data_IF_278943443023
#
_entry.id   IF_278943443023
#
_cell.length_a   1.000
_cell.length_b   1.000
_cell.length_c   1.000
_cell.angle_alpha   90.00
_cell.angle_beta   90.00
_cell.angle_gamma   90.00
#
_symmetry.space_group_name_H-M   'P 1'
#
loop_
_entity.id
_entity.type
_entity.pdbx_description
1 polymer ?
#
# COMPACT_ATOMS: atom_id res chain seq x y z
N UNK A 1 -25.45 -11.01 -5.50
CA UNK A 1 -25.17 -12.46 -6.22
C UNK A 1 -24.07 -12.81 -5.90
N UNK A 2 -24.20 -14.03 -5.68
CA UNK A 2 -23.13 -14.64 -4.74
C UNK A 2 -21.45 -14.62 -6.33
N UNK A 3 -20.83 -13.98 -6.05
CA UNK A 3 -19.50 -13.94 -6.92
C UNK A 3 -18.16 -15.43 -6.95
N UNK A 4 -17.99 -16.00 -7.99
CA UNK A 4 -17.02 -16.91 -7.95
C UNK A 4 -16.13 -17.63 -6.72
N UNK A 5 -17.21 -18.72 -6.41
CA UNK A 5 -16.83 -19.20 -5.37
C UNK A 5 -15.65 -19.10 -3.94
N UNK A 6 -15.20 -18.08 -3.15
CA UNK A 6 -14.44 -18.09 -1.95
C UNK A 6 -15.71 -19.22 -1.05
N UNK A 7 -14.93 -20.68 -0.94
CA UNK A 7 -15.83 -21.96 -0.31
C UNK A 7 -15.73 -21.25 1.21
N UNK A 8 -16.58 -20.67 1.65
CA UNK A 8 -16.85 -19.73 2.99
C UNK A 8 -17.38 -21.10 3.96
N UNK A 9 -17.02 -21.33 4.88
CA UNK A 9 -17.61 -22.43 5.73
C UNK A 9 -17.29 -22.25 7.15
N UNK A 10 -18.28 -22.05 8.26
CA UNK A 10 -17.96 -22.26 9.25
C UNK A 10 -17.30 -23.89 10.02
N UNK A 11 -16.96 -23.51 11.47
CA UNK A 11 -15.94 -25.06 11.55
C UNK A 11 -17.10 -25.73 12.06
N UNK A 12 -18.13 -24.64 12.74
CA UNK A 12 -19.19 -26.05 12.75
C UNK A 12 -20.22 -26.42 11.37
N UNK A 13 -20.49 -25.83 10.46
CA UNK A 13 -20.59 -26.45 9.22
C UNK A 13 -19.76 -27.61 9.06
N UNK A 14 -18.92 -27.06 8.90
CA UNK A 14 -17.77 -28.27 8.32
C UNK A 14 -17.74 -29.59 9.77
N UNK A 15 -17.65 -29.63 10.89
CA UNK A 15 -17.42 -30.87 11.71
C UNK A 15 -19.21 -31.06 11.47
N UNK A 16 -20.03 -30.37 11.56
CA UNK A 16 -21.21 -31.00 10.98
C UNK A 16 -21.45 -31.73 9.96
N UNK A 17 -21.04 -31.84 8.65
CA UNK A 17 -20.63 -32.58 7.75
C UNK A 17 -19.75 -34.09 8.24
N UNK A 18 -18.76 -33.71 9.11
CA UNK A 18 -18.04 -34.54 9.28
C UNK A 18 -18.64 -35.55 10.31
N UNK A 19 -19.61 -35.32 11.11
CA UNK A 19 -20.32 -36.29 12.10
C UNK A 19 -20.84 -37.14 11.34
N UNK A 20 -21.43 -37.45 9.88
CA UNK A 20 -21.17 -38.51 9.49
C UNK A 20 -20.01 -39.89 9.55
N UNK A 21 -18.97 -39.57 9.78
CA UNK A 21 -18.03 -40.80 10.22
C UNK A 21 -17.58 -40.54 11.65
N UNK A 22 -18.02 -42.26 11.94
CA UNK A 22 -18.01 -42.60 13.74
C UNK A 22 -17.22 -41.91 14.68
N UNK A 23 -15.24 -41.89 13.69
CA UNK A 23 -14.71 -41.38 14.68
C UNK A 23 -15.01 -40.14 14.88
N UNK A 24 -15.58 -39.09 14.46
CA UNK A 24 -15.70 -37.62 13.95
C UNK A 24 -16.84 -37.11 14.72
N UNK A 25 -18.29 -37.64 15.52
CA UNK A 25 -18.82 -37.88 16.42
C UNK A 25 -19.40 -37.12 17.47
N UNK A 26 -17.73 -37.39 18.48
CA UNK A 26 -17.64 -36.56 19.55
C UNK A 26 -16.79 -35.65 19.19
N UNK A 27 -16.34 -34.79 18.04
CA UNK A 27 -15.48 -33.73 17.92
C UNK A 27 -16.53 -32.87 17.97
N UNK A 28 -15.86 -31.83 19.38
CA UNK A 28 -16.46 -30.13 19.16
C UNK A 28 -15.65 -29.59 18.25
N UNK A 29 -16.41 -28.58 17.87
CA UNK A 29 -16.16 -27.20 17.32
C UNK A 29 -14.88 -26.38 18.03
N UNK A 30 -14.90 -26.47 19.46
CA UNK A 30 -14.14 -25.33 20.23
C UNK A 30 -12.98 -26.44 20.60
N UNK A 31 -13.46 -27.70 20.36
CA UNK A 31 -11.49 -28.20 20.79
C UNK A 31 -10.96 -28.42 19.30
N UNK A 32 -11.37 -28.49 18.39
CA UNK A 32 -10.66 -28.07 17.15
C UNK A 32 -10.24 -27.13 17.16
N UNK A 33 -10.69 -25.60 17.50
CA UNK A 33 -10.30 -24.58 17.05
C UNK A 33 -9.10 -24.51 18.42
N UNK A 34 -9.32 -25.13 19.71
CA UNK A 34 -8.64 -25.17 20.72
C UNK A 34 -7.31 -25.66 20.63
N UNK A 35 -7.14 -26.92 19.35
CA UNK A 35 -6.22 -27.70 19.12
C UNK A 35 -4.98 -27.13 18.05
N UNK A 36 -5.31 -25.74 17.52
CA UNK A 36 -4.65 -24.75 16.75
C UNK A 36 -3.56 -24.31 17.83
N UNK A 37 -2.16 -24.01 17.82
CA UNK A 37 -1.36 -23.28 18.62
C UNK A 37 -1.64 -21.66 18.49
N UNK A 38 -2.47 -21.24 17.90
CA UNK A 38 -3.29 -19.87 17.53
C UNK A 38 -4.34 -19.54 19.26
N UNK A 39 -4.47 -20.19 19.46
CA UNK A 39 -5.69 -20.46 20.19
C UNK A 39 -5.60 -20.91 21.74
N UNK A 40 -4.29 -21.75 22.19
CA UNK A 40 -4.16 -22.35 23.03
C UNK A 40 -4.36 -21.79 24.48
N UNK A 41 -3.94 -20.56 24.59
CA UNK A 41 -4.42 -19.36 25.75
C UNK A 41 -5.10 -18.48 25.70
N UNK A 42 -6.54 -19.18 24.72
CA UNK A 42 -8.04 -18.33 24.80
C UNK A 42 -8.64 -19.20 25.66
N UNK A 43 -9.30 -18.94 26.49
CA UNK A 43 -10.51 -19.59 27.20
C UNK A 43 -11.26 -19.92 25.87
N UNK A 44 -11.83 -21.28 26.89
CA UNK A 44 -12.65 -22.24 25.99
C UNK A 44 -14.25 -21.64 26.00
N UNK A 45 -14.66 -20.47 26.93
CA UNK A 45 -15.90 -19.36 26.94
C UNK A 45 -16.16 -18.55 25.80
N UNK A 46 -14.27 -18.01 25.30
CA UNK A 46 -14.67 -17.25 24.04
C UNK A 46 -14.68 -18.18 23.03
N UNK A 47 -13.90 -19.33 23.05
CA UNK A 47 -13.88 -19.66 21.99
C UNK A 47 -15.48 -20.33 21.58
N UNK A 48 -16.22 -20.76 22.67
CA UNK A 48 -17.39 -20.91 22.43
C UNK A 48 -18.49 -19.46 21.58
N UNK A 49 -18.08 -18.51 21.97
CA UNK A 49 -18.87 -17.09 21.45
C UNK A 49 -18.44 -16.90 19.92
N UNK A 50 -17.21 -17.41 19.48
CA UNK A 50 -16.94 -17.07 18.76
C UNK A 50 -16.66 -18.00 17.16
N UNK A 51 -17.23 -19.62 17.79
CA UNK A 51 -16.87 -20.16 16.92
C UNK A 51 -17.26 -20.25 15.66
N UNK A 52 -18.89 -19.43 15.77
CA UNK A 52 -19.51 -19.75 14.02
C UNK A 52 -19.18 -18.47 13.79
N UNK A 53 -18.40 -17.70 14.04
CA UNK A 53 -18.15 -16.84 13.54
C UNK A 53 -16.90 -16.36 12.92
N UNK A 54 -16.05 -17.56 12.89
CA UNK A 54 -14.79 -17.90 12.31
C UNK A 54 -15.10 -18.44 11.13
N UNK A 55 -14.49 -18.30 10.21
CA UNK A 55 -14.61 -18.79 8.35
C UNK A 55 -13.55 -19.51 8.30
N UNK A 56 -13.85 -20.38 7.34
CA UNK A 56 -12.42 -21.43 6.52
C UNK A 56 -12.91 -21.11 5.13
N UNK A 57 -11.57 -20.39 4.50
CA UNK A 57 -11.33 -19.51 3.34
C UNK A 57 -11.02 -20.48 2.86
N UNK A 58 -10.98 -20.71 1.70
CA UNK A 58 -10.45 -21.79 0.52
C UNK A 58 -9.88 -20.18 -0.34
N UNK A 59 -8.37 -21.08 -1.15
CA UNK A 59 -8.14 -20.35 -2.23
C UNK A 59 -6.99 -21.34 -2.75
N UNK A 60 -7.13 -20.96 -4.49
CA UNK A 60 -6.55 -22.00 -5.25
C UNK A 60 -4.90 -21.42 -5.47
N UNK A 61 -4.34 -21.95 -5.83
CA UNK A 61 -2.79 -21.20 -5.98
C UNK A 61 -3.14 -20.45 -7.15
N UNK A 62 -2.46 -19.27 -7.08
CA UNK A 62 -2.01 -18.08 -7.53
C UNK A 62 -3.34 -17.18 -7.39
N UNK A 63 -3.79 -17.24 -6.55
CA UNK A 63 -5.39 -15.85 -6.21
C UNK A 63 -4.76 -15.82 -5.01
N UNK A 64 -5.19 -14.34 -4.41
CA UNK A 64 -4.65 -12.92 -3.89
C UNK A 64 -5.44 -13.15 -2.60
N UNK A 65 -5.05 -13.34 -2.00
CA UNK A 65 -5.72 -13.44 -0.10
C UNK A 65 -6.17 -12.16 0.24
N UNK A 66 -4.61 -11.21 -0.06
CA UNK A 66 -4.67 -9.69 0.43
C UNK A 66 -3.95 -9.25 -0.50
N UNK A 67 -4.01 -7.86 -0.31
CA UNK A 67 -3.44 -6.95 -1.28
C UNK A 67 -2.75 -5.95 -0.61
N UNK A 68 -1.46 -4.92 -0.94
CA UNK A 68 -1.28 -4.10 -0.32
C UNK A 68 -2.03 -2.86 -0.39
N UNK A 69 -2.36 -1.80 0.57
CA UNK A 69 -2.83 -0.69 0.48
C UNK A 69 -4.43 -1.15 0.61
N UNK A 70 -4.41 -2.32 0.92
CA UNK A 70 -6.13 -2.39 1.50
C UNK A 70 -6.60 -2.44 2.57
N UNK A 71 -7.99 -2.11 2.65
CA UNK A 71 -8.84 -2.44 4.48
C UNK A 71 -8.89 -3.95 3.49
N UNK A 72 -8.58 -5.26 4.85
CA UNK A 72 -8.99 -6.33 4.72
C UNK A 72 -9.73 -6.87 6.12
N UNK A 73 -10.80 -7.25 6.04
CA UNK A 73 -11.58 -7.48 7.36
C UNK A 73 -11.16 -8.97 8.12
N UNK A 74 -9.95 -9.48 7.45
CA UNK A 74 -10.00 -10.91 8.63
C UNK A 74 -7.90 -10.78 8.95
N UNK A 75 -7.83 -11.08 10.31
CA UNK A 75 -6.87 -11.96 10.44
C UNK A 75 -6.96 -13.44 9.91
N UNK A 76 -5.50 -13.87 9.29
CA UNK A 76 -5.60 -15.13 8.53
C UNK A 76 -4.74 -16.15 9.22
N UNK A 77 -4.80 -17.67 9.76
CA UNK A 77 -4.39 -18.94 10.10
C UNK A 77 -4.22 -19.45 9.44
N UNK A 78 -2.96 -20.11 9.19
CA UNK A 78 -2.37 -21.22 7.63
C UNK A 78 -3.39 -22.27 8.42
N UNK A 79 -4.35 -23.39 7.86
CA UNK A 79 -4.32 -24.36 8.25
C UNK A 79 -3.60 -25.47 7.53
N UNK A 80 -3.51 -25.03 5.59
CA UNK A 80 -2.75 -25.88 4.54
C UNK A 80 -2.70 -24.88 3.46
N UNK A 81 -1.69 -25.80 2.86
CA UNK A 81 -0.86 -24.70 1.75
C UNK A 81 0.85 -23.83 2.39
N UNK A 82 0.92 -22.94 1.02
CA UNK A 82 1.51 -22.39 1.49
C UNK A 82 1.27 -21.01 0.68
N UNK A 83 1.96 -20.07 0.98
CA UNK A 83 1.27 -18.23 0.88
C UNK A 83 2.73 -17.43 0.55
N UNK A 84 2.67 -16.73 -0.51
CA UNK A 84 4.41 -16.27 -0.59
C UNK A 84 3.27 -14.71 -0.38
N UNK A 85 4.11 -13.93 0.45
CA UNK A 85 3.98 -12.35 0.94
C UNK A 85 4.73 -11.83 0.09
N UNK A 86 4.58 -10.58 -0.67
CA UNK A 86 4.75 -9.46 -1.61
C UNK A 86 4.52 -8.09 -0.83
N UNK A 87 6.02 -7.15 -1.39
CA UNK A 87 5.69 -5.78 -0.83
C UNK A 87 6.09 -5.41 -2.82
N UNK A 88 5.64 -3.88 -2.61
CA UNK A 88 6.01 -3.11 -3.94
C UNK A 88 7.19 -2.03 -3.24
N UNK A 89 8.39 -2.47 -4.11
CA UNK A 89 9.37 -1.54 -4.02
C UNK A 89 9.88 -0.32 -5.03
N UNK A 90 10.10 0.50 -4.75
CA UNK A 90 10.72 1.30 -6.19
C UNK A 90 11.37 0.71 -7.54
N UNK A 91 12.06 -0.35 -7.12
CA UNK A 91 12.85 -1.20 -8.23
C UNK A 91 12.00 -2.86 -8.95
N UNK A 92 10.88 -2.90 -7.98
CA UNK A 92 10.25 -4.36 -8.57
C UNK A 92 8.64 -3.79 -8.19
N UNK A 93 7.80 -4.38 -8.86
CA UNK A 93 6.57 -4.18 -8.77
C UNK A 93 5.92 -5.24 -8.23
N UNK A 94 7.00 -6.67 -7.64
CA UNK A 94 6.11 -7.62 -6.92
C UNK A 94 7.69 -8.08 -6.34
N UNK A 95 8.19 -7.98 -5.11
CA UNK A 95 9.24 -8.59 -4.25
C UNK A 95 8.74 -9.55 -3.26
N UNK A 96 9.16 -10.74 -3.56
CA UNK A 96 8.19 -11.82 -2.45
C UNK A 96 9.85 -11.70 -1.67
N UNK A 97 8.52 -11.63 -0.20
CA UNK A 97 9.85 -11.37 0.98
C UNK A 97 9.84 -12.70 2.20
N UNK A 98 8.73 -13.26 2.01
CA UNK A 98 9.12 -14.58 2.89
C UNK A 98 7.41 -15.53 2.48
N UNK A 99 7.74 -17.35 2.73
CA UNK A 99 6.52 -17.90 2.29
C UNK A 99 6.04 -18.00 4.27
N UNK A 100 4.71 -18.11 4.18
CA UNK A 100 4.08 -18.54 5.65
C UNK A 100 3.56 -20.02 5.00
N UNK A 101 3.42 -21.04 5.83
CA UNK A 101 3.11 -22.45 6.05
C UNK A 101 1.93 -22.57 6.75
N UNK A 102 1.57 -24.34 7.13
CA UNK A 102 0.51 -24.06 7.96
C UNK A 102 1.05 -23.74 9.52
N UNK A 103 0.38 -23.49 10.33
CA UNK A 103 0.06 -22.65 11.92
C UNK A 103 1.18 -21.24 11.86
N UNK A 104 1.31 -20.60 10.61
CA UNK A 104 1.57 -19.39 10.37
C UNK A 104 0.23 -18.89 10.48
N UNK A 105 0.42 -17.19 10.75
CA UNK A 105 -0.75 -16.02 10.67
C UNK A 105 -0.78 -14.90 9.67
N UNK A 106 -1.20 -14.08 9.26
CA UNK A 106 -1.16 -12.84 8.80
C UNK A 106 -1.93 -11.98 8.68
N UNK A 107 -2.26 -10.37 8.92
CA UNK A 107 -2.92 -9.87 8.73
C UNK A 107 -3.38 -9.15 10.50
N UNK A 108 -2.31 -9.24 11.55
CA UNK A 108 -2.31 -8.85 12.69
C UNK A 108 -2.59 -7.31 12.11
N UNK A 109 -2.60 -6.37 11.18
CA UNK A 109 -2.09 -5.18 10.92
C UNK A 109 -3.65 -4.27 11.09
N UNK A 110 -4.60 -5.17 10.95
CA UNK A 110 -6.14 -4.99 11.16
C UNK A 110 -6.15 -4.65 12.41
N UNK A 111 -5.72 -5.58 13.32
CA UNK A 111 -6.00 -5.60 14.92
C UNK A 111 -5.51 -4.52 15.54
N UNK A 112 -4.39 -3.94 15.25
CA UNK A 112 -3.31 -3.04 16.51
C UNK A 112 -3.51 -1.99 15.96
N UNK A 113 -3.72 -1.43 14.61
CA UNK A 113 -3.46 -0.03 14.02
C UNK A 113 -4.70 0.51 13.47
N UNK A 114 -5.98 -0.83 12.89
CA UNK A 114 -6.54 -0.45 11.61
C UNK A 114 -5.69 0.63 10.52
N UNK A 115 -4.89 -0.10 10.51
CA UNK A 115 -4.00 0.31 9.08
C UNK A 115 -4.18 -0.66 7.88
N UNK A 116 -4.01 -0.06 6.51
CA UNK A 116 -4.29 -0.80 5.40
C UNK A 116 -3.10 -1.68 5.27
N UNK A 117 -3.46 -3.12 4.58
CA UNK A 117 -2.37 -4.07 4.25
C UNK A 117 -1.25 -3.79 3.75
N UNK A 118 0.20 -3.76 4.65
CA UNK A 118 1.36 -3.45 4.27
C UNK A 118 1.90 -4.43 2.95
N UNK A 119 1.53 -5.57 2.82
CA UNK A 119 1.80 -6.44 1.82
C UNK A 119 0.69 -7.17 1.10
N UNK A 120 0.98 -7.95 -0.03
CA UNK A 120 -0.10 -8.56 -0.79
C UNK A 120 0.11 -9.85 -0.21
N UNK A 121 -0.13 -11.05 0.27
CA UNK A 121 -0.79 -12.37 0.17
C UNK A 121 -1.21 -13.00 -1.15
N UNK A 122 -0.39 -13.71 -1.64
CA UNK A 122 -0.64 -14.43 -2.81
C UNK A 122 -0.78 -16.58 -2.51
N UNK A 123 -1.48 -17.08 -2.40
CA UNK A 123 -1.68 -18.28 -2.60
C UNK A 123 -0.59 -19.55 -3.44
N UNK A 124 0.69 -19.89 -2.86
CA UNK A 124 1.64 -20.31 -4.00
C UNK A 124 1.43 -21.64 -4.38
N UNK A 125 0.68 -22.42 -3.25
CA UNK A 125 -0.25 -24.05 -3.50
C UNK A 125 -1.65 -23.00 -3.24
N UNK A 126 -2.67 -24.38 -3.70
CA UNK A 126 -4.02 -24.35 -2.81
C UNK A 126 -3.59 -24.17 -1.38
N UNK A 127 -4.34 -23.78 -0.50
CA UNK A 127 -4.74 -22.81 0.90
C UNK A 127 -5.83 -23.33 1.50
N UNK A 128 -6.11 -23.30 2.78
CA UNK A 128 -7.11 -23.75 3.95
C UNK A 128 -6.48 -22.30 4.59
N UNK A 129 -7.44 -21.81 4.54
CA UNK A 129 -7.30 -20.58 5.90
C UNK A 129 -8.52 -20.56 6.64
N UNK A 130 -7.56 -19.98 8.03
CA UNK A 130 -8.57 -19.71 9.26
C UNK A 130 -8.96 -18.18 8.97
N UNK A 131 -10.22 -17.32 8.77
CA UNK A 131 -10.43 -16.01 8.82
C UNK A 131 -10.79 -15.80 10.09
N UNK A 132 -10.57 -14.59 10.72
CA UNK A 132 -11.12 -14.33 12.11
C UNK A 132 -11.62 -12.85 11.75
N UNK A 133 -12.54 -12.34 12.22
CA UNK A 133 -12.78 -11.13 11.75
C UNK A 133 -12.39 -10.07 12.99
N UNK A 134 -12.19 -8.55 12.54
CA UNK A 134 -12.42 -7.54 13.64
C UNK A 134 -12.49 -7.90 14.75
N UNK A 135 -14.35 -7.86 14.98
CA UNK A 135 -15.00 -8.49 16.09
C UNK A 135 -14.68 -9.60 16.79
N UNK A 136 -14.42 -10.95 16.55
CA UNK A 136 -14.46 -11.59 16.84
C UNK A 136 -12.87 -11.74 17.60
N UNK A 137 -11.85 -11.05 17.13
CA UNK A 137 -10.01 -10.68 17.42
C UNK A 137 -10.27 -10.05 18.81
N UNK A 138 -11.11 -8.94 18.42
CA UNK A 138 -11.07 -7.74 20.05
C UNK A 138 -11.48 -8.72 21.09
N UNK A 139 -12.49 -10.13 20.86
CA UNK A 139 -12.22 -10.61 21.83
C UNK A 139 -11.75 -11.74 22.25
N UNK A 140 -10.92 -11.97 21.53
CA UNK A 140 -9.36 -13.17 21.28
C UNK A 140 -8.08 -12.23 22.94
N UNK A 141 -8.09 -11.10 21.81
CA UNK A 141 -7.03 -10.55 22.71
C UNK A 141 -7.08 -9.83 24.06
N UNK A 142 -8.49 -9.52 24.03
CA UNK A 142 -9.18 -8.66 25.66
C UNK A 142 -8.96 -10.22 26.48
N UNK A 143 -8.88 -11.78 25.72
CA UNK A 143 -9.13 -12.67 27.00
C UNK A 143 -7.52 -13.24 27.00
N UNK A 144 -6.46 -12.84 26.10
CA UNK A 144 -5.11 -13.56 26.57
C UNK A 144 -4.37 -13.09 25.78
N UNK A 145 -3.53 -12.26 26.85
CA UNK A 145 -2.65 -10.85 26.74
C UNK A 145 -1.24 -11.73 25.82
N UNK A 146 -1.42 -13.13 26.47
CA UNK A 146 -0.13 -13.74 25.25
C UNK A 146 -0.56 -13.73 24.29
N UNK A 147 -1.78 -13.60 23.34
CA UNK A 147 -2.61 -13.69 22.19
C UNK A 147 -2.07 -12.37 21.60
N UNK A 148 -2.59 -11.14 22.31
CA UNK A 148 -2.30 -10.38 21.85
C UNK A 148 -0.30 -9.59 21.85
N UNK A 149 0.28 -9.96 22.98
CA UNK A 149 1.79 -9.99 22.83
C UNK A 149 2.29 -10.57 21.48
N UNK A 150 1.98 -11.75 21.04
CA UNK A 150 2.30 -12.76 19.97
C UNK A 150 2.08 -11.85 18.72
N UNK A 151 0.43 -11.43 18.74
CA UNK A 151 0.17 -10.49 17.32
C UNK A 151 1.03 -9.54 17.46
N UNK A 152 1.15 -8.26 18.27
CA UNK A 152 2.12 -7.55 18.10
C UNK A 152 3.67 -7.77 17.99
N UNK A 153 4.11 -8.55 18.93
CA UNK A 153 5.33 -8.94 18.00
C UNK A 153 5.62 -9.42 16.40
N UNK A 154 4.83 -10.08 16.06
CA UNK A 154 4.72 -10.22 15.08
C UNK A 154 4.14 -9.05 13.98
N UNK A 155 3.79 -8.64 14.63
CA UNK A 155 3.12 -6.91 13.70
C UNK A 155 4.94 -6.24 13.54
N UNK A 156 5.42 -6.01 14.75
CA UNK A 156 6.37 -5.32 14.98
C UNK A 156 7.57 -5.55 13.50
N UNK A 157 7.71 -6.64 14.69
CA UNK A 157 9.09 -8.03 13.26
C UNK A 157 8.53 -7.77 11.86
N UNK A 158 7.11 -7.82 10.93
CA UNK A 158 6.97 -7.88 10.01
C UNK A 158 7.29 -6.32 9.30
N UNK A 159 6.49 -5.73 10.43
CA UNK A 159 6.90 -4.52 9.76
C UNK A 159 8.02 -3.22 9.41
N UNK A 160 9.67 -3.84 10.46
CA UNK A 160 10.66 -3.38 10.64
C UNK A 160 11.27 -4.05 9.34
N UNK A 161 10.94 -5.57 8.84
CA UNK A 161 11.31 -6.37 7.93
C UNK A 161 10.52 -5.16 6.51
N UNK A 162 9.52 -5.16 6.56
CA UNK A 162 8.70 -4.73 5.47
C UNK A 162 9.80 -3.60 5.14
N UNK A 163 9.95 -2.25 6.16
CA UNK A 163 10.51 -1.09 5.74
C UNK A 163 12.04 -1.39 5.55
N UNK A 164 12.59 -1.83 6.03
CA UNK A 164 14.09 -2.11 5.92
C UNK A 164 14.33 -3.00 4.67
N UNK A 165 13.00 -3.85 3.78
CA UNK A 165 13.54 -4.89 2.44
C UNK A 165 13.35 -3.35 1.71
N UNK A 166 12.30 -2.29 2.28
CA UNK A 166 11.91 -1.43 1.22
C UNK A 166 13.07 -0.90 0.46
N UNK A 167 14.36 -0.12 1.62
CA UNK A 167 15.07 0.42 1.10
C UNK A 167 16.11 -0.37 0.31
N UNK A 168 16.53 0.69 -1.14
CA UNK A 168 17.38 0.33 -2.07
C UNK A 168 18.17 -0.61 -1.66
N UNK A 169 19.16 -0.44 -0.62
CA UNK A 169 20.43 -0.92 -0.35
C UNK A 169 20.34 -2.52 0.23
N UNK A 170 19.00 -2.63 1.02
CA UNK A 170 18.71 -3.80 1.29
C UNK A 170 17.48 -4.75 0.48
N UNK A 171 16.67 -4.27 -0.51
CA UNK A 171 15.93 -4.35 -1.38
C UNK A 171 17.09 -5.72 -2.05
N UNK A 172 17.84 -6.02 -2.45
CA UNK A 172 18.74 -7.17 -3.22
C UNK A 172 19.59 -8.62 -2.60
N UNK A 173 19.55 -8.14 -1.11
CA UNK A 173 20.42 -8.64 -0.56
C UNK A 173 19.56 -10.25 0.24
N UNK A 174 20.47 -11.41 -0.39
CA UNK A 174 20.22 -12.17 0.31
C UNK A 174 19.38 -12.05 1.39
N UNK A 175 18.42 -13.23 2.02
CA UNK A 175 17.75 -13.37 2.72
C UNK A 175 18.33 -14.03 4.25
N UNK A 176 19.41 -14.58 4.14
CA UNK A 176 20.26 -14.68 5.41
C UNK A 176 20.99 -13.49 5.56
N UNK A 177 21.48 -13.06 4.45
CA UNK A 177 21.88 -11.40 5.31
C UNK A 177 21.14 -10.46 5.48
N UNK A 178 20.61 -10.53 5.15
CA UNK A 178 19.35 -9.74 5.21
C UNK A 178 18.64 -9.74 6.87
N UNK A 179 18.41 -11.19 7.09
CA UNK A 179 18.08 -11.87 8.66
C UNK A 179 18.95 -10.92 9.70
N UNK A 180 20.51 -11.24 8.79
CA UNK A 180 21.53 -10.71 10.03
C UNK A 180 21.47 -9.43 10.51
N UNK A 181 20.67 -8.49 9.54
CA UNK A 181 20.82 -7.02 9.77
C UNK A 181 19.66 -6.94 10.26
N UNK A 182 18.66 -7.49 9.53
CA UNK A 182 16.98 -7.49 11.06
C UNK A 182 17.50 -7.89 12.23
N UNK A 183 18.14 -8.90 12.91
CA UNK A 183 18.51 -8.82 14.01
C UNK A 183 19.32 -7.91 14.82
N UNK A 184 20.16 -7.17 14.27
CA UNK A 184 20.89 -5.94 15.10
C UNK A 184 20.23 -4.59 14.91
N UNK A 185 19.76 -4.60 13.97
CA UNK A 185 18.95 -2.75 13.49
C UNK A 185 18.21 -2.69 14.92
N UNK A 186 18.48 -1.42 15.20
CA UNK A 186 17.45 -0.71 16.20
C UNK A 186 16.53 0.61 15.81
N UNK A 187 15.23 0.61 16.26
CA UNK A 187 14.57 1.53 16.25
C UNK A 187 14.75 2.53 17.44
N UNK A 188 15.12 3.67 16.37
CA UNK A 188 15.72 5.03 16.92
C UNK A 188 14.57 6.44 16.82
N UNK A 189 13.98 7.23 17.52
CA UNK A 189 12.98 8.53 17.91
C UNK A 189 14.34 9.23 17.87
N UNK A 190 13.57 10.40 16.70
CA UNK A 190 14.33 11.38 16.87
C UNK A 190 13.37 12.55 16.66
N UNK A 191 13.37 13.70 17.87
CA UNK A 191 12.34 14.79 17.50
C UNK A 191 13.06 15.85 16.03
N UNK A 192 12.27 16.79 15.62
CA UNK A 192 12.40 17.67 14.68
C UNK A 192 12.90 18.62 15.38
N UNK A 193 14.71 19.26 14.94
CA UNK A 193 15.59 19.78 15.19
C UNK A 193 16.43 19.38 16.15
N UNK A 194 16.28 17.92 16.25
CA UNK A 194 17.61 17.35 17.11
C UNK A 194 18.64 17.24 16.38
N UNK A 195 19.89 17.13 17.00
CA UNK A 195 21.16 16.70 16.49
C UNK A 195 21.05 15.26 16.03
N UNK A 196 21.47 14.47 15.26
CA UNK A 196 21.86 13.22 15.66
C UNK A 196 23.26 13.16 15.96
N UNK A 197 23.93 13.70 14.74
CA UNK A 197 25.78 13.72 15.54
C UNK A 197 25.84 15.25 14.97
N UNK A 198 26.87 15.68 15.24
CA UNK A 198 27.97 16.92 15.04
C UNK A 198 28.90 16.20 14.05
N UNK A 199 29.69 17.50 12.91
CA UNK A 199 31.23 17.22 12.31
C UNK A 199 31.92 16.79 13.63
N UNK A 200 32.98 15.88 12.99
CA UNK A 200 34.03 15.65 14.16
C UNK A 200 34.08 14.70 15.17
N UNK A 201 32.53 14.41 15.29
CA UNK A 201 31.81 12.87 16.50
C UNK A 201 32.45 11.70 15.66
N UNK A 202 32.88 10.70 16.69
CA UNK A 202 33.49 9.46 16.42
C UNK A 202 32.32 8.76 15.93
N UNK A 203 32.47 8.14 14.61
CA UNK A 203 31.84 7.12 13.94
C UNK A 203 31.60 5.77 15.18
N UNK A 204 30.26 5.75 15.80
CA UNK A 204 29.74 4.80 16.40
C UNK A 204 28.63 4.37 15.07
N UNK A 205 27.70 4.43 14.84
CA UNK A 205 27.21 3.76 13.90
C UNK A 205 26.53 4.33 12.70
N UNK A 206 25.93 3.31 11.79
CA UNK A 206 25.25 3.51 10.43
C UNK A 206 23.74 4.30 10.56
N UNK A 207 23.21 5.00 10.00
CA UNK A 207 21.52 4.89 10.25
C UNK A 207 20.92 5.00 8.88
N UNK A 208 19.69 4.24 8.95
CA UNK A 208 18.51 4.67 8.07
C UNK A 208 17.52 5.39 7.94
N UNK A 209 16.87 6.30 7.21
CA UNK A 209 15.36 6.80 7.62
C UNK A 209 14.42 6.31 7.29
N UNK A 210 13.93 5.79 8.21
CA UNK A 210 12.80 4.84 8.19
C UNK A 210 11.21 5.78 7.62
N UNK A 211 11.52 7.04 8.74
CA UNK A 211 10.10 7.71 8.44
C UNK A 211 10.91 9.32 8.92
N UNK A 212 10.55 10.71 7.83
CA UNK A 212 10.72 11.91 8.05
C UNK A 212 11.81 12.10 7.45
N UNK A 213 12.83 13.18 7.76
CA UNK A 213 14.05 13.33 6.82
C UNK A 213 14.75 14.50 7.73
N UNK A 214 16.14 14.32 7.30
CA UNK A 214 17.17 14.99 7.89
C UNK A 214 17.97 15.98 6.84
N UNK A 215 18.43 16.97 7.72
CA UNK A 215 19.46 17.84 6.59
C UNK A 215 21.14 17.44 7.10
N UNK A 216 21.81 17.45 6.45
CA UNK A 216 23.23 17.02 6.66
C UNK A 216 23.97 18.70 6.49
N UNK A 217 24.46 19.19 6.95
CA UNK A 217 25.75 20.52 7.50
C UNK A 217 26.89 19.61 7.30
N UNK A 218 27.75 20.61 6.62
CA UNK A 218 29.64 20.91 7.18
C UNK A 218 29.59 22.24 6.83
N UNK A 219 30.53 22.45 7.98
CA UNK A 219 31.65 23.31 8.39
C UNK A 219 32.40 23.49 6.67
N UNK A 220 32.82 24.31 6.43
CA UNK A 220 33.74 24.81 5.50
C UNK A 220 34.18 26.00 6.24
N UNK A 221 35.04 26.84 5.72
CA UNK A 221 35.55 28.24 6.30
C UNK A 221 35.04 28.85 7.15
N UNK A 222 34.36 28.55 8.17
CA UNK A 222 33.83 28.95 9.21
C UNK A 222 31.75 29.28 8.63
N UNK A 223 31.77 28.87 8.26
CA UNK A 223 30.04 28.86 7.72
C UNK A 223 30.38 27.18 8.03
N UNK A 224 28.31 27.08 8.14
CA UNK A 224 27.59 25.55 7.97
C UNK A 224 26.98 26.07 6.84
N UNK A 225 27.30 25.33 5.94
CA UNK A 225 26.55 24.83 4.72
C UNK A 225 25.40 23.41 4.85
N UNK A 226 24.27 23.74 4.24
CA UNK A 226 23.48 22.43 3.66
C UNK A 226 24.07 21.95 2.69
N UNK A 227 24.82 20.68 2.90
CA UNK A 227 25.52 19.52 1.73
C UNK A 227 24.62 18.67 1.04
N UNK A 228 23.40 18.15 2.37
CA UNK A 228 22.43 17.20 1.44
C UNK A 228 21.32 17.00 1.99
N UNK A 229 20.14 16.73 1.64
CA UNK A 229 18.30 16.74 2.50
C UNK A 229 18.49 14.91 2.28
N UNK A 230 18.08 14.08 2.92
CA UNK A 230 18.07 12.99 2.89
C UNK A 230 16.57 12.80 3.67
N UNK A 231 15.67 11.73 3.13
CA UNK A 231 14.69 11.36 3.56
C UNK A 231 14.39 9.52 3.65
N UNK A 232 13.14 9.49 3.87
CA UNK A 232 12.83 7.67 3.87
C UNK A 232 13.19 6.69 2.59
N UNK A 233 14.07 5.62 3.11
CA UNK A 233 14.88 4.90 2.63
C UNK A 233 16.26 5.59 1.71
N UNK A 234 16.45 6.78 2.34
CA UNK A 234 18.09 7.10 2.61
C UNK A 234 19.07 6.80 3.87
N UNK A 235 19.81 6.50 3.88
CA UNK A 235 20.98 6.58 5.06
C UNK A 235 21.97 7.10 5.22
N UNK A 236 22.38 7.20 6.22
CA UNK A 236 23.88 8.14 6.55
C UNK A 236 24.53 7.82 7.79
N UNK A 237 25.97 8.46 8.01
CA UNK A 237 26.95 8.15 8.39
C UNK A 237 27.81 6.32 8.25
N UNK A 238 27.41 6.19 7.06
CA UNK A 238 28.52 5.37 6.72
C UNK A 238 30.36 5.71 6.72
N UNK A 239 30.15 7.06 5.84
CA UNK A 239 31.66 7.25 5.94
C UNK A 239 32.40 7.50 7.03
N UNK A 240 32.16 7.78 8.16
CA UNK A 240 32.69 7.12 8.86
C UNK A 240 32.99 6.13 9.83
N UNK A 241 31.94 4.93 9.36
CA UNK A 241 32.82 3.69 9.64
C UNK A 241 33.68 3.17 8.11
N UNK A 242 33.37 3.31 7.11
CA UNK A 242 33.89 2.93 5.72
C UNK A 242 35.37 3.64 5.55
N UNK A 243 35.90 4.65 6.10
CA UNK A 243 36.16 5.30 5.93
C UNK A 243 37.84 5.57 6.91
N UNK A 244 36.57 5.23 8.26
CA UNK A 244 37.50 5.12 9.67
C UNK A 244 37.84 6.74 10.39
N UNK A 245 37.43 7.40 9.53
CA UNK A 245 37.80 9.32 10.20
C UNK A 245 36.69 9.68 10.78
N UNK A 246 36.78 10.85 11.68
CA UNK A 246 35.38 11.36 12.40
C UNK A 246 34.15 11.64 11.27
N UNK A 247 32.99 12.22 12.03
CA UNK A 247 31.63 12.57 10.95
C UNK A 247 32.12 13.31 10.47
N UNK A 248 31.96 13.78 9.25
CA UNK A 248 32.38 14.62 8.15
C UNK A 248 31.37 15.61 7.94
N UNK A 249 30.38 15.78 8.73
CA UNK A 249 28.92 16.79 8.64
C UNK A 249 28.26 16.32 9.74
N UNK A 250 27.61 17.49 9.82
CA UNK A 250 26.45 17.30 11.27
C UNK A 250 24.97 16.90 10.50
N UNK A 251 24.22 16.03 11.05
CA UNK A 251 22.75 16.17 10.92
C UNK A 251 21.97 16.03 11.97
N UNK A 252 20.91 16.88 11.25
CA UNK A 252 19.94 17.56 11.96
C UNK A 252 18.52 17.18 11.58
N UNK A 253 17.09 16.77 12.21
CA UNK A 253 15.94 16.19 11.65
C UNK A 253 15.44 17.50 11.30
N UNK A 254 14.66 16.91 10.42
CA UNK A 254 13.91 18.45 9.68
C UNK A 254 12.15 17.90 10.10
N UNK A 255 11.76 17.12 10.68
CA UNK A 255 10.85 16.34 10.89
C UNK A 255 10.88 15.54 12.39
N UNK A 256 10.06 14.94 12.85
CA UNK A 256 9.91 13.51 13.87
C UNK A 256 10.27 12.05 13.20
N UNK A 257 11.57 12.29 13.22
CA UNK A 257 12.36 10.83 12.55
C UNK A 257 11.89 9.56 13.36
N UNK A 258 11.94 8.73 12.77
CA UNK A 258 12.26 7.31 13.03
C UNK A 258 13.11 6.92 11.79
N UNK A 259 14.40 6.42 13.06
CA UNK A 259 15.49 5.60 12.29
C UNK A 259 15.54 4.63 12.39
N UNK A 260 16.55 4.04 11.58
CA UNK A 260 17.20 2.14 11.95
C UNK A 260 18.60 2.47 12.40
N UNK A 261 18.97 2.31 13.34
CA UNK A 261 20.49 2.04 13.39
C UNK A 261 21.15 1.07 14.01
N UNK A 262 22.19 0.93 13.26
CA UNK A 262 23.26 -0.39 13.01
C UNK A 262 24.83 0.56 13.59
N UNK A 263 24.81 -0.32 14.88
CA UNK A 263 26.20 0.20 16.03
C UNK A 263 27.38 -0.54 14.46
N UNK A 264 28.70 0.03 14.99
CA UNK A 264 29.81 -0.04 14.22
C UNK A 264 30.20 -1.46 14.81
N UNK A 265 30.34 -2.27 15.67
CA UNK A 265 30.54 -3.61 15.93
C UNK A 265 29.70 -4.37 14.90
N UNK A 266 28.68 -4.14 14.87
CA UNK A 266 27.64 -5.21 14.22
C UNK A 266 27.78 -4.81 12.69
N UNK A 267 27.85 -3.85 12.17
CA UNK A 267 28.32 -3.35 10.74
C UNK A 267 29.48 -3.78 10.42
N UNK A 268 30.62 -4.12 11.35
CA UNK A 268 32.12 -4.29 11.17
C UNK A 268 31.36 -6.18 11.14
N UNK A 269 30.71 -6.58 11.88
CA UNK A 269 30.68 -8.13 11.65
C UNK A 269 30.02 -8.25 10.48
N UNK A 270 28.72 -7.65 10.03
CA UNK A 270 28.20 -7.88 8.93
C UNK A 270 28.88 -8.31 7.65
N UNK A 271 29.94 -6.57 8.02
CA UNK A 271 30.56 -6.31 6.25
C UNK A 271 31.73 -7.16 6.03
N UNK A 272 32.64 -7.93 7.05
CA UNK A 272 33.56 -9.33 7.17
C UNK A 272 32.77 -10.54 6.63
N UNK A 273 31.71 -10.64 6.59
CA UNK A 273 31.15 -12.29 6.31
C UNK A 273 30.61 -11.70 4.81
N UNK A 274 29.86 -10.62 4.91
CA UNK A 274 29.39 -10.28 3.34
C UNK A 274 30.20 -8.98 3.00
N UNK A 275 30.21 -9.32 1.69
CA UNK A 275 31.76 -7.91 0.87
C UNK A 275 30.92 -7.74 0.11
N UNK A 276 29.82 -8.34 -0.43
CA UNK A 276 29.22 -7.65 -1.68
C UNK A 276 27.99 -6.30 -0.60
N UNK A 277 27.68 -6.40 0.86
CA UNK A 277 27.03 -5.02 1.52
C UNK A 277 28.38 -4.22 1.49
N UNK A 278 29.48 -4.26 1.68
CA UNK A 278 30.46 -3.37 1.51
C UNK A 278 30.60 -2.80 0.68
N UNK A 279 30.87 -3.18 -0.74
CA UNK A 279 30.99 -2.78 -1.52
C UNK A 279 29.81 -1.84 -2.36
N UNK A 280 28.35 -1.84 -1.73
CA UNK A 280 27.44 -1.33 -2.13
C UNK A 280 27.26 -0.04 -1.29
N UNK A 281 27.80 -0.14 0.28
CA UNK A 281 27.94 1.02 1.16
C UNK A 281 29.28 1.77 0.90
N UNK A 282 30.38 1.19 0.45
CA UNK A 282 31.01 1.99 -0.13
C UNK A 282 30.77 2.86 -1.19
N UNK A 283 30.50 1.99 -2.56
CA UNK A 283 30.18 3.17 -3.66
C UNK A 283 29.27 3.91 -3.31
N UNK A 284 28.50 4.30 -2.34
CA UNK A 284 27.65 5.63 -2.04
C UNK A 284 28.77 6.32 -1.42
N UNK A 285 29.62 5.86 -0.10
CA UNK A 285 30.43 6.61 0.53
C UNK A 285 31.47 7.20 -0.33
N UNK A 286 31.85 6.65 -1.93
CA UNK A 286 32.92 7.27 -3.04
C UNK A 286 32.13 8.09 -3.87
N UNK A 287 30.79 7.90 -3.97
CA UNK A 287 30.05 9.29 -4.93
C UNK A 287 29.70 10.20 -3.87
N UNK A 288 29.72 10.23 -2.39
CA UNK A 288 29.27 11.12 -1.46
C UNK A 288 30.91 11.88 -1.63
N UNK A 289 31.61 11.56 -1.10
CA UNK A 289 33.72 12.02 -1.72
C UNK A 289 33.40 12.94 -3.15
N UNK A 290 33.17 11.94 -4.26
CA UNK A 290 33.45 12.51 -5.43
C UNK A 290 32.33 13.72 -5.91
N UNK A 291 31.62 13.69 -5.27
CA UNK A 291 29.95 15.12 -5.62
C UNK A 291 30.23 16.03 -4.69
N UNK A 292 30.85 15.87 -4.01
CA UNK A 292 31.69 17.12 -3.16
C UNK A 292 32.00 18.39 -3.80
N UNK A 293 33.02 18.20 -4.88
CA UNK A 293 33.40 19.15 -5.87
C UNK A 293 32.21 20.58 -6.72
N UNK A 294 31.22 19.94 -6.45
CA UNK A 294 30.19 20.69 -7.41
C UNK A 294 28.90 20.50 -6.52
N UNK A 295 28.28 21.33 -5.69
CA UNK A 295 27.04 21.58 -5.30
C UNK A 295 26.81 23.04 -4.78
N UNK A 296 25.36 23.33 -5.55
CA UNK A 296 24.25 24.50 -5.90
C UNK A 296 23.43 24.41 -4.54
N UNK A 297 23.37 25.18 -3.43
CA UNK A 297 22.71 25.19 -2.97
C UNK A 297 21.27 25.20 -3.22
N UNK A 298 20.84 25.92 -4.85
CA UNK A 298 19.32 25.47 -5.35
C UNK A 298 19.40 24.33 -5.26
N UNK A 299 20.15 23.12 -5.55
CA UNK A 299 19.72 21.67 -5.70
C UNK A 299 18.84 20.97 -4.55
N UNK A 300 19.69 21.06 -3.01
CA UNK A 300 19.19 21.24 -1.68
C UNK A 300 18.01 21.63 -1.65
N UNK A 301 17.39 22.86 -1.99
CA UNK A 301 15.83 23.19 -2.22
C UNK A 301 15.15 22.78 -2.75
N UNK A 302 15.66 22.51 -4.36
CA UNK A 302 14.78 21.63 -5.05
C UNK A 302 14.35 20.59 -4.39
N UNK A 303 15.38 19.36 -3.63
CA UNK A 303 15.12 18.33 -3.21
C UNK A 303 14.66 18.22 -1.81
N UNK A 304 14.25 19.54 -1.07
CA UNK A 304 13.20 19.48 0.14
C UNK A 304 12.03 19.68 -0.74
N UNK A 305 11.81 20.45 -2.03
CA UNK A 305 10.26 20.93 -2.45
C UNK A 305 9.94 19.51 -2.62
N UNK A 306 10.64 18.79 -3.53
CA UNK A 306 10.38 17.60 -4.09
C UNK A 306 10.22 16.40 -3.10
N UNK A 307 10.29 16.05 -1.65
CA UNK A 307 10.64 14.93 -0.58
C UNK A 307 9.02 15.68 -0.21
N UNK A 308 8.77 16.99 0.16
CA UNK A 308 7.53 17.50 0.84
C UNK A 308 6.33 17.29 -0.29
N UNK A 309 6.74 17.54 -1.91
CA UNK A 309 5.87 16.95 -2.76
C UNK A 309 5.27 15.44 -2.63
N UNK A 310 6.50 14.98 -2.49
CA UNK A 310 6.13 13.46 -2.54
C UNK A 310 5.28 12.57 -1.12
N UNK A 311 5.76 13.62 0.02
CA UNK A 311 4.76 13.57 1.09
C UNK A 311 3.45 13.33 1.07
N UNK A 312 3.04 15.03 0.45
CA UNK A 312 1.57 15.28 -0.11
C UNK A 312 0.94 14.37 -1.00
N UNK A 313 1.85 14.25 -2.11
CA UNK A 313 0.87 13.21 -2.69
C UNK A 313 0.69 12.03 -2.49
N UNK A 314 1.43 11.23 -1.36
CA UNK A 314 1.51 9.99 -1.71
C UNK A 314 0.34 9.50 -0.02
N UNK A 315 0.09 10.42 0.64
CA UNK A 315 -1.09 10.80 1.62
C UNK A 315 -2.15 11.11 0.96
N UNK A 316 -2.63 11.87 -0.35
CA UNK A 316 -3.36 11.39 -1.82
C UNK A 316 -4.21 10.05 -1.69
N UNK A 317 -2.67 9.72 -2.38
CA UNK A 317 -2.66 8.23 -3.24
C UNK A 317 -3.28 7.41 -2.13
N UNK A 318 -2.88 7.40 -0.69
CA UNK A 318 -3.60 6.61 -0.31
C UNK A 318 -4.84 6.23 0.61
N UNK A 319 -5.25 7.76 0.62
CA UNK A 319 -6.72 7.79 0.29
C UNK A 319 -7.55 7.27 -0.69
N UNK A 320 -7.53 7.46 -2.08
CA UNK A 320 -7.58 7.21 -3.23
C UNK A 320 -7.60 5.35 -3.28
N UNK A 321 -6.32 4.66 -2.72
CA UNK A 321 -6.69 3.33 -2.50
C UNK A 321 -7.53 2.98 -1.58
N UNK A 322 -7.25 3.51 -0.45
CA UNK A 322 -8.40 3.03 1.13
C UNK A 322 -9.48 3.51 0.44
N UNK A 323 -9.76 4.07 -0.64
CA UNK A 323 -11.55 4.12 -1.11
C UNK A 323 -11.57 3.52 -2.59
N UNK A 324 -10.48 2.27 -2.83
CA UNK A 324 -10.76 1.60 -4.02
C UNK A 324 -11.00 0.53 -3.71
N UNK A 325 -12.21 -0.45 -4.15
CA UNK A 325 -12.07 -1.56 -4.23
C UNK A 325 -12.41 -2.42 -5.31
N UNK A 326 -12.00 -3.45 -5.29
CA UNK A 326 -11.46 -4.12 -6.59
C UNK A 326 -13.04 -5.48 -6.56
N UNK A 327 -13.28 -5.21 -7.82
CA UNK A 327 -14.62 -6.21 -8.57
C UNK A 327 -13.83 -6.54 -9.73
N UNK A 328 -15.20 -8.05 -10.06
CA UNK A 328 -14.86 -8.73 -10.95
C UNK A 328 -14.72 -7.71 -12.25
N UNK A 329 -15.32 -6.45 -12.45
CA UNK A 329 -15.62 -5.18 -13.18
C UNK A 329 -14.08 -4.38 -13.25
N UNK A 330 -13.55 -3.97 -12.62
CA UNK A 330 -12.26 -3.55 -12.28
C UNK A 330 -12.10 -3.01 -10.91
N UNK A 331 -11.62 -1.83 -10.60
CA UNK A 331 -11.70 -1.21 -9.26
C UNK A 331 -12.54 -0.28 -9.05
N UNK A 332 -13.96 -0.32 -8.33
CA UNK A 332 -14.52 0.68 -7.99
C UNK A 332 -14.34 2.10 -7.07
N UNK A 333 -13.71 2.91 -7.50
CA UNK A 333 -13.42 4.03 -6.13
C UNK A 333 -15.00 4.35 -5.58
N UNK A 334 -15.39 4.34 -4.21
CA UNK A 334 -16.06 4.75 -3.66
C UNK A 334 -16.29 5.97 -3.00
N UNK A 335 -17.11 7.36 -3.01
CA UNK A 335 -16.75 8.45 -2.30
C UNK A 335 -16.93 8.40 -0.92
N UNK A 336 -16.94 7.17 -0.50
CA UNK A 336 -17.04 7.15 0.83
C UNK A 336 -16.29 5.78 1.31
N UNK A 337 -16.07 5.38 2.78
CA UNK A 337 -15.51 4.60 3.02
C UNK A 337 -17.09 2.95 2.81
N UNK A 338 -17.00 1.97 2.94
CA UNK A 338 -17.53 1.05 2.61
C UNK A 338 -19.01 1.22 4.06
N UNK A 339 -18.71 1.33 4.93
CA UNK A 339 -19.51 1.09 6.29
C UNK A 339 -20.29 2.29 6.26
N UNK A 340 -20.04 3.76 5.37
CA UNK A 340 -20.88 4.63 5.32
C UNK A 340 -22.41 4.37 4.53
N UNK A 341 -23.14 5.17 4.78
CA UNK A 341 -24.88 5.47 4.50
C UNK A 341 -24.42 4.97 3.08
N UNK A 342 -23.72 5.67 1.86
CA UNK A 342 -24.02 5.63 0.82
C UNK A 342 -22.85 5.53 0.25
N UNK A 343 -22.54 4.31 -0.11
CA UNK A 343 -21.21 3.11 -0.52
C UNK A 343 -21.20 3.06 -2.18
N UNK A 344 -21.36 4.45 -3.04
CA UNK A 344 -21.28 4.32 -4.15
C UNK A 344 -20.03 4.98 -4.68
N UNK A 345 -20.01 4.37 -6.69
CA UNK A 345 -18.85 5.19 -7.19
C UNK A 345 -20.00 6.21 -8.05
N UNK A 346 -19.06 7.86 -7.68
CA UNK A 346 -19.72 8.72 -8.75
C UNK A 346 -18.62 8.86 -9.94
N UNK A 347 -18.77 8.84 -11.22
CA UNK A 347 -18.21 9.31 -11.98
C UNK A 347 -17.15 10.38 -11.89
N UNK A 348 -17.89 11.36 -11.84
CA UNK A 348 -17.15 12.59 -10.97
C UNK A 348 -16.05 12.76 -10.22
N UNK A 349 -15.95 11.62 -9.02
CA UNK A 349 -15.07 11.67 -8.11
C UNK A 349 -14.52 10.95 -9.06
N UNK A 350 -14.39 9.97 -9.26
CA UNK A 350 -13.44 9.08 -10.53
C UNK A 350 -12.94 10.08 -11.33
N UNK A 351 -13.36 11.14 -12.17
CA UNK A 351 -12.61 11.40 -13.05
C UNK A 351 -11.86 12.42 -12.10
N UNK A 352 -12.08 13.06 -11.05
CA UNK A 352 -11.47 14.04 -10.39
C UNK A 352 -9.62 13.36 -9.63
N UNK A 353 -9.92 11.92 -9.12
CA UNK A 353 -9.15 11.11 -9.10
C UNK A 353 -8.74 10.84 -10.20
N UNK A 354 -8.80 10.22 -10.53
CA UNK A 354 -7.83 9.68 -12.22
C UNK A 354 -7.45 11.08 -12.96
N UNK A 355 -7.57 12.44 -12.42
CA UNK A 355 -7.16 13.54 -13.56
C UNK A 355 -5.54 13.44 -12.40
N UNK A 356 -5.50 13.24 -11.45
CA UNK A 356 -4.28 13.61 -10.36
C UNK A 356 -3.26 12.13 -10.61
N UNK A 357 -3.96 10.90 -10.55
CA UNK A 357 -3.66 9.69 -11.46
C UNK A 357 -2.75 9.58 -12.53
N UNK A 358 -3.17 10.40 -13.77
CA UNK A 358 -2.93 10.09 -14.85
C UNK A 358 -1.34 11.16 -14.56
N UNK A 359 -1.65 12.51 -14.29
CA UNK A 359 -0.31 13.27 -14.03
C UNK A 359 0.87 12.21 -13.31
N UNK A 360 0.71 11.30 -12.29
CA UNK A 360 1.40 11.19 -11.52
C UNK A 360 1.82 9.95 -12.28
N UNK A 361 1.25 9.32 -12.91
CA UNK A 361 1.56 8.04 -13.99
C UNK A 361 2.70 8.24 -14.70
N UNK A 362 2.75 9.33 -15.01
CA UNK A 362 3.57 9.78 -15.79
C UNK A 362 4.73 10.59 -15.04
N UNK A 363 4.98 10.98 -14.44
CA UNK A 363 5.95 11.40 -13.64
C UNK A 363 6.75 11.04 -13.00
N UNK A 364 8.33 11.03 -12.38
CA UNK A 364 9.39 10.79 -11.96
C UNK A 364 9.43 10.59 -10.70
N UNK A 365 7.87 10.54 -10.00
CA UNK A 365 7.86 10.39 -8.89
C UNK A 365 7.98 8.62 -8.45
N UNK A 366 8.09 8.02 -7.17
CA UNK A 366 8.08 6.53 -6.81
C UNK A 366 6.75 6.36 -6.66
N UNK A 367 5.38 7.19 -6.43
CA UNK A 367 4.18 6.64 -6.59
C UNK A 367 3.48 6.77 -7.79
N UNK A 368 4.40 6.80 -9.11
CA UNK A 368 3.93 6.63 -10.48
C UNK A 368 2.56 5.37 -10.73
N UNK A 369 4.05 4.24 -10.38
CA UNK A 369 3.13 2.70 -10.53
C UNK A 369 2.14 2.33 -9.47
N UNK A 370 1.90 2.57 -8.77
CA UNK A 370 0.76 2.78 -7.71
C UNK A 370 -0.52 3.63 -8.42
N UNK A 371 0.15 4.62 -8.86
CA UNK A 371 -1.00 5.66 -9.71
C UNK A 371 -1.94 5.37 -10.80
N UNK A 372 -0.63 4.49 -11.86
CA UNK A 372 -1.00 3.73 -13.01
C UNK A 372 -1.85 2.63 -12.49
N UNK A 373 -1.53 1.73 -11.37
CA UNK A 373 -2.41 0.73 -11.73
C UNK A 373 -3.88 1.28 -11.01
N UNK A 374 -3.81 1.87 -10.29
CA UNK A 374 -5.22 2.78 -9.84
C UNK A 374 -6.06 3.27 -10.78
N UNK A 375 -5.63 4.23 -11.34
CA UNK A 375 -6.11 4.38 -13.05
C UNK A 375 -6.65 3.46 -14.40
N UNK A 376 -6.02 2.58 -13.90
CA UNK A 376 -6.08 1.47 -14.72
C UNK A 376 -7.30 0.51 -14.37
N UNK A 377 -7.64 0.26 -12.84
CA UNK A 377 -8.39 -0.48 -11.96
C UNK A 377 -9.50 0.08 -12.31
N UNK A 378 -9.88 1.74 -12.05
CA UNK A 378 -10.91 2.80 -12.07
C UNK A 378 -11.54 2.98 -13.47
N UNK A 379 -10.75 3.27 -14.29
CA UNK A 379 -11.22 3.18 -16.06
C UNK A 379 -11.65 1.96 -16.41
N UNK A 380 -11.47 0.80 -16.33
CA UNK A 380 -11.84 -0.61 -16.22
C UNK A 380 -13.38 -1.20 -15.87
N UNK A 381 -13.35 -0.43 -14.41
CA UNK A 381 -14.40 -0.23 -14.07
C UNK A 381 -15.72 0.42 -14.53
N UNK A 382 -15.23 2.35 -14.72
CA UNK A 382 -16.00 2.91 -15.37
C UNK A 382 -16.38 2.23 -16.82
N UNK A 383 -15.75 1.46 -17.91
CA UNK A 383 -15.97 1.15 -18.61
C UNK A 383 -16.74 0.34 -18.18
N UNK A 384 -17.02 -1.15 -17.28
CA UNK A 384 -18.25 -2.09 -17.46
C UNK A 384 -19.53 -1.06 -16.75
N UNK A 385 -19.33 0.02 -16.81
CA UNK A 385 -20.30 0.90 -15.99
C UNK A 385 -21.69 1.50 -16.94
N UNK A 386 -21.00 1.73 -18.76
CA UNK A 386 -21.24 2.08 -19.78
C UNK A 386 -22.25 1.40 -20.54
N UNK A 387 -23.45 2.00 -20.32
CA UNK A 387 -24.94 1.56 -20.79
C UNK A 387 -24.98 1.44 -22.16
N UNK A 388 -25.12 0.59 -23.03
CA UNK A 388 -25.16 0.08 -23.84
C UNK A 388 -26.14 1.30 -25.22
N UNK A 389 -26.72 2.07 -24.95
CA UNK A 389 -26.90 3.60 -25.41
C UNK A 389 -25.22 4.03 -25.82
N UNK A 390 -24.60 4.56 -25.10
CA UNK A 390 -23.17 4.90 -24.48
C UNK A 390 -23.22 5.74 -23.32
N UNK A 391 -24.48 5.71 -22.63
CA UNK A 391 -24.58 6.64 -21.50
C UNK A 391 -23.44 5.80 -20.08
N UNK A 392 -23.37 7.09 -19.67
CA UNK A 392 -22.91 6.73 -17.79
C UNK A 392 -23.75 7.81 -16.95
N UNK A 393 -24.64 6.95 -15.95
CA UNK A 393 -25.05 7.06 -14.65
C UNK A 393 -24.18 7.76 -13.87
N UNK A 394 -25.06 8.45 -13.06
CA UNK A 394 -24.99 9.64 -11.87
C UNK A 394 -24.45 8.80 -11.20
N UNK A 395 -24.42 7.59 -10.36
CA UNK A 395 -23.98 6.96 -9.77
C UNK A 395 -23.79 5.24 -10.09
N UNK A 396 -23.15 4.54 -9.30
CA UNK A 396 -22.98 2.92 -9.92
C UNK A 396 -22.71 1.97 -8.18
N UNK A 397 -23.23 1.00 -7.98
CA UNK A 397 -23.05 0.02 -7.15
C UNK A 397 -21.69 -0.74 -7.50
N UNK A 398 -21.22 -1.57 -6.55
CA UNK A 398 -19.78 -2.28 -6.82
C UNK A 398 -20.11 -3.64 -7.95
N UNK A 399 -21.09 -3.68 -8.17
CA UNK A 399 -21.56 -4.77 -9.34
C UNK A 399 -21.79 -4.05 -10.50
N UNK A 400 -21.77 -2.81 -10.69
CA UNK A 400 -21.45 -1.74 -11.58
C UNK A 400 -22.94 -1.55 -11.84
N UNK A 401 -23.85 -1.80 -11.26
CA UNK A 401 -25.82 -2.02 -11.50
C UNK A 401 -25.65 -0.01 -11.54
N UNK A 402 -26.29 0.35 -12.32
CA UNK A 402 -27.03 1.84 -11.87
C UNK A 402 -27.69 2.18 -11.15
N UNK A 403 -27.16 2.86 -10.30
CA UNK A 403 -28.35 3.58 -8.94
C UNK A 403 -28.52 5.01 -9.28
N UNK A 404 -28.45 5.79 -10.53
CA UNK A 404 -28.93 6.91 -10.66
C UNK A 404 -30.08 7.23 -10.24
N UNK A 405 -30.03 8.65 -9.35
CA UNK A 405 -31.85 9.29 -9.40
C UNK A 405 -31.72 10.02 -10.52
N UNK A 406 -30.82 10.34 -10.45
CA UNK A 406 -30.76 12.27 -11.65
C UNK A 406 -30.09 11.65 -13.07
N UNK A 407 -30.78 11.87 -14.06
CA UNK A 407 -29.97 11.77 -14.93
C UNK A 407 -29.01 13.29 -14.78
N UNK A 408 -27.87 13.55 -15.28
CA UNK A 408 -26.79 14.55 -15.37
C UNK A 408 -25.91 14.27 -16.80
N UNK A 409 -25.92 15.32 -17.45
CA UNK A 409 -25.12 15.02 -18.72
C UNK A 409 -23.52 15.35 -19.06
N UNK A 410 -23.09 15.91 -18.27
CA UNK A 410 -21.73 15.96 -17.07
C UNK A 410 -21.05 14.56 -16.89
N UNK A 411 -21.81 13.21 -16.54
CA UNK A 411 -20.83 12.17 -16.61
C UNK A 411 -20.67 11.72 -17.84
N UNK A 412 -21.38 11.44 -19.15
CA UNK A 412 -20.88 11.10 -20.10
C UNK A 412 -19.19 11.53 -20.44
N UNK A 413 -19.07 12.83 -20.15
CA UNK A 413 -17.53 13.76 -20.29
C UNK A 413 -16.84 12.79 -19.56
N UNK A 414 -17.29 12.80 -18.25
CA UNK A 414 -16.59 12.13 -17.00
C UNK A 414 -16.09 10.34 -17.41
N UNK A 415 -16.46 9.76 -17.84
CA UNK A 415 -16.49 8.10 -18.62
C UNK A 415 -15.23 8.58 -19.39
N UNK A 416 -15.98 9.38 -20.66
CA UNK A 416 -15.02 9.19 -21.49
C UNK A 416 -13.26 10.03 -21.35
N UNK A 417 -13.25 11.13 -20.39
CA UNK A 417 -12.05 11.43 -19.62
C UNK A 417 -11.07 10.40 -18.83
N UNK A 418 -11.94 9.94 -17.85
CA UNK A 418 -11.14 8.92 -17.56
C UNK A 418 -10.83 7.76 -18.43
N UNK A 419 -11.68 7.30 -19.45
CA UNK A 419 -10.67 6.35 -20.57
C UNK A 419 -9.75 6.86 -21.24
N UNK A 420 -9.88 7.72 -21.68
CA UNK A 420 -8.62 8.74 -22.88
C UNK A 420 -7.94 9.09 -21.59
N UNK A 421 -7.45 9.29 -20.08
CA UNK A 421 -6.71 9.19 -19.67
C UNK A 421 -5.69 7.97 -19.21
N UNK A 422 -6.52 7.13 -19.08
CA UNK A 422 -5.78 5.66 -18.56
C UNK A 422 -5.36 5.42 -20.30
N UNK A 423 -5.42 5.28 -21.18
CA UNK A 423 -5.18 5.29 -22.52
C UNK A 423 -4.00 6.04 -23.16
N UNK A 424 -4.01 7.53 -22.82
CA UNK A 424 -3.13 8.00 -23.01
C UNK A 424 -1.69 8.04 -21.88
N UNK A 425 -1.81 7.86 -20.28
CA UNK A 425 -0.97 7.04 -19.50
C UNK A 425 -0.03 5.85 -20.12
N UNK A 426 -1.16 5.05 -20.30
CA UNK A 426 -0.63 3.51 -21.10
C UNK A 426 0.63 3.44 -22.32
N UNK A 427 -0.07 4.68 -22.75
CA UNK A 427 0.86 4.81 -24.19
C UNK A 427 2.31 5.36 -23.82
N UNK A 428 2.06 6.22 -22.80
CA UNK A 428 2.78 7.27 -22.01
C UNK A 428 4.23 6.32 -21.69
N UNK A 429 3.61 5.42 -21.24
CA UNK A 429 4.32 4.05 -20.58
C UNK A 429 5.10 2.90 -20.90
N UNK A 430 4.35 3.22 -22.76
CA UNK A 430 5.24 2.01 -23.58
C UNK A 430 4.11 0.83 -23.38
N UNK A 431 3.31 0.66 -22.83
CA UNK A 431 2.32 -0.34 -22.55
C UNK A 431 0.83 -0.28 -23.21
N UNK A 432 0.55 -0.62 -24.43
CA UNK A 432 -0.61 -0.27 -24.93
C UNK A 432 -2.29 -1.78 -24.29
N UNK A 433 -2.42 -1.48 -23.57
CA UNK A 433 -3.27 -2.36 -23.37
C UNK A 433 -3.91 -3.55 -24.45
N UNK A 434 -4.18 -5.04 -24.29
CA UNK A 434 -5.02 -5.65 -25.16
C UNK A 434 -6.16 -5.55 -25.41
N UNK A 435 -6.81 -4.80 -24.79
CA UNK A 435 -8.27 -4.32 -24.75
C UNK A 435 -8.39 -3.12 -25.08
N UNK A 436 -7.17 -2.35 -25.83
CA UNK A 436 -7.63 -0.97 -25.56
C UNK A 436 -8.47 -0.92 -26.93
N UNK A 437 -8.94 -1.45 -27.68
CA UNK A 437 -9.92 -1.19 -29.16
C UNK A 437 -10.90 -0.85 -28.22
N UNK A 438 -11.10 -1.91 -27.14
CA UNK A 438 -12.94 -2.06 -26.68
C UNK A 438 -13.07 -0.44 -25.80
N UNK A 439 -11.92 0.03 -24.97
CA UNK A 439 -11.90 1.13 -24.98
C UNK A 439 -11.98 2.35 -25.09
N UNK A 440 -11.54 2.52 -26.93
CA UNK A 440 -11.67 3.26 -27.95
C UNK A 440 -13.09 3.59 -28.27
N UNK A 441 -13.73 1.90 -28.30
CA UNK A 441 -15.12 2.46 -28.87
C UNK A 441 -15.86 2.33 -27.91
N UNK A 442 -15.92 2.01 -26.53
CA UNK A 442 -16.43 3.11 -25.66
C UNK A 442 -17.00 4.70 -25.46
N UNK A 443 -15.44 4.97 -25.37
CA UNK A 443 -15.05 6.54 -25.67
C UNK A 443 -16.03 7.22 -26.88
N UNK A 444 -15.67 6.63 -28.00
CA UNK A 444 -16.63 6.93 -29.43
C UNK A 444 -18.08 6.85 -28.96
N UNK A 445 -18.69 5.58 -28.47
CA UNK A 445 -20.08 5.51 -28.21
C UNK A 445 -20.50 6.21 -27.33
N UNK A 446 -19.86 6.74 -26.48
CA UNK A 446 -19.86 8.12 -25.17
C UNK A 446 -20.31 8.98 -26.42
N UNK A 447 -19.16 9.51 -27.21
CA UNK A 447 -19.22 10.72 -27.35
C UNK A 447 -20.59 11.10 -28.34
N UNK A 448 -20.56 9.96 -29.31
CA UNK A 448 -22.02 10.17 -29.79
C UNK A 448 -23.20 10.24 -29.49
N UNK A 449 -23.29 9.49 -28.17
CA UNK A 449 -24.45 9.68 -27.19
C UNK A 449 -24.51 11.09 -27.20
N UNK A 450 -23.24 11.62 -26.58
CA UNK A 450 -23.31 13.42 -25.78
C UNK A 450 -23.53 13.98 -27.04
N UNK A 451 -23.26 13.96 -28.48
CA UNK A 451 -23.28 15.05 -29.60
C UNK A 451 -24.90 14.70 -30.00
N UNK A 452 -25.43 13.40 -29.61
CA UNK A 452 -26.75 13.18 -30.14
C UNK A 452 -27.81 13.78 -29.24
N UNK A 453 -27.43 13.39 -28.02
CA UNK A 453 -28.49 13.95 -27.24
C UNK A 453 -27.80 15.56 -26.05
N UNK A 454 -27.21 16.11 -26.15
CA UNK A 454 -26.89 17.29 -25.47
C UNK A 454 -26.19 18.23 -26.41
N UNK A 455 -25.34 17.72 -27.46
CA UNK A 455 -24.92 19.00 -28.59
C UNK A 455 -26.03 20.11 -29.39
N UNK A 456 -25.62 21.07 -29.02
CA UNK A 456 -26.49 22.17 -29.98
C UNK A 456 -25.93 23.12 -30.87
N UNK A 457 -26.31 22.57 -32.53
CA UNK A 457 -25.85 22.72 -33.49
C UNK A 457 -26.19 24.34 -33.41
N UNK A 458 -26.94 24.89 -32.78
CA UNK A 458 -26.71 26.26 -33.40
C UNK A 458 -26.02 27.51 -32.58
N UNK A 459 -25.28 27.10 -31.41
CA UNK A 459 -24.33 27.63 -30.91
C UNK A 459 -23.25 26.92 -30.44
N UNK A 460 -23.11 25.59 -31.18
CA UNK A 460 -21.86 24.49 -31.28
C UNK A 460 -21.41 24.55 -29.75
N UNK A 461 -22.17 24.52 -28.89
CA UNK A 461 -22.10 24.06 -27.18
C UNK A 461 -23.12 23.13 -26.84
N UNK A 462 -22.43 22.20 -25.87
CA UNK A 462 -23.52 21.05 -24.99
C UNK A 462 -24.23 21.82 -23.89
N UNK A 463 -25.45 21.10 -24.01
CA UNK A 463 -26.55 21.67 -22.96
C UNK A 463 -25.85 20.38 -21.89
N UNK A 464 -25.95 21.32 -20.31
CA UNK A 464 -26.22 21.16 -19.61
C UNK A 464 -26.37 21.66 -18.00
N UNK A 465 -26.66 20.89 -17.52
CA UNK A 465 -28.11 21.48 -16.02
C UNK A 465 -27.08 21.73 -15.18
N UNK A 466 -25.51 21.37 -14.86
CA UNK A 466 -24.71 21.40 -13.97
C UNK A 466 -25.01 23.09 -13.45
N UNK A 467 -24.93 24.14 -14.14
CA UNK A 467 -25.16 25.55 -13.65
C UNK A 467 -26.44 26.05 -13.04
N UNK A 468 -27.33 24.82 -13.26
CA UNK A 468 -28.68 24.63 -12.46
C UNK A 468 -28.44 24.44 -11.16
N UNK A 469 -27.81 23.67 -10.15
CA UNK A 469 -27.47 23.41 -9.33
C UNK A 469 -26.42 24.41 -8.44
N UNK A 470 -26.42 25.25 -9.08
CA UNK A 470 -25.06 26.11 -8.52
C UNK A 470 -25.57 27.71 -8.07
N UNK A 471 -26.95 27.44 -8.58
CA UNK A 471 -27.96 29.15 -8.30
C UNK A 471 -27.92 29.23 -7.22
N UNK A 472 -27.54 28.62 -6.12
CA UNK A 472 -28.01 29.43 -4.64
C UNK A 472 -26.49 29.86 -3.91
N UNK A 473 -25.46 29.46 -4.65
CA UNK A 473 -23.95 30.58 -3.67
C UNK A 473 -23.07 30.84 -5.09
N UNK A 474 -22.94 32.22 -5.21
CA UNK A 474 -21.80 32.97 -5.66
C UNK A 474 -22.32 33.50 -7.03
N UNK A 475 -22.38 35.04 -6.94
CA UNK A 475 -22.30 35.82 -8.06
C UNK A 475 -21.26 35.66 -8.69
N UNK A 476 -21.91 35.50 -10.53
CA UNK A 476 -20.28 35.95 -11.21
C UNK A 476 -19.61 34.76 -11.35
N UNK A 477 -20.44 33.95 -12.44
CA UNK A 477 -19.00 33.39 -13.71
C UNK A 477 -19.90 33.13 -14.85
N UNK A 478 -20.00 34.07 -16.34
CA UNK A 478 -20.38 33.27 -17.39
C UNK A 478 -19.28 32.65 -18.22
#
# INVERSE_FOLDING_TARGET
MKGNYMKVFTISELIGTMKQFPLMQKVSPVEVIKSLKFFTDVPEEVLQEIVDEIYIHQYAKDEIISRHGRYNEWLYVVLSGEISIFIITPDYTKLELYALGPEDFFGEDIVIRNEPRESTAIAYTDCILLAIGQHELTKIIASSPATYEKLNNAFLQRKMRNNLRSIPIFTHLREEVFNEILDVVKLVHVKKGDVIFKQGDVGDALFLIRKGDVSVYRAMNKNEELISLLAEGNFFGEMALVLGEPRNATVIANDDCELLKINKSDFDSIIARHVDVYNTIQAVALERVTGHELFDSNEALISKKLIELNRAVNKHIDVIAQCTFETPKGSALLATLPGSRYPYVYPRDSACATRMLYRISMSRLRSKDIAFRLLAGIAKFIYNCQRDDGYWGQRYGLDTSDKSIYKQEDNVAHGVTILCRYLLAAKNRGHIPHDSQAYIDAIYKGVMFAVKRYYRNEIHLFYSTTSIHESAIEEGYS
#
